data_IF_034361493131
#
_entry.id   IF_034361493131
#
_cell.length_a   1.000
_cell.length_b   1.000
_cell.length_c   1.000
_cell.angle_alpha   90.00
_cell.angle_beta   90.00
_cell.angle_gamma   90.00
#
_symmetry.space_group_name_H-M   'P 1'
#
loop_
_entity.id
_entity.type
_entity.pdbx_description
1 polymer ?
#
# COMPACT_ATOMS: atom_id res chain seq x y z
N UNK A 1 4.61 25.26 -11.86
CA UNK A 1 5.33 26.29 -11.61
C UNK A 1 6.01 27.61 -12.80
N UNK A 2 6.12 26.66 -14.23
CA UNK A 2 6.65 27.89 -14.64
C UNK A 2 5.78 28.69 -15.40
N UNK A 3 4.47 28.34 -15.75
CA UNK A 3 3.47 29.09 -15.81
C UNK A 3 2.58 30.04 -14.98
N UNK A 4 2.93 30.16 -13.92
CA UNK A 4 2.64 30.91 -12.45
C UNK A 4 3.68 31.79 -12.57
N UNK A 5 4.46 31.44 -12.68
CA UNK A 5 5.51 32.77 -12.71
C UNK A 5 5.68 33.36 -13.93
N UNK A 6 5.59 33.02 -15.13
CA UNK A 6 5.17 33.96 -16.50
C UNK A 6 4.08 34.68 -16.53
N UNK A 7 2.76 33.88 -15.75
CA UNK A 7 2.31 35.19 -14.99
C UNK A 7 1.93 36.17 -14.20
N UNK A 8 2.98 35.93 -13.31
CA UNK A 8 3.27 37.04 -12.32
C UNK A 8 4.17 37.82 -13.00
N UNK A 9 5.11 37.98 -13.64
CA UNK A 9 6.17 38.59 -14.23
C UNK A 9 5.81 39.59 -15.85
N UNK A 10 4.47 38.79 -16.02
CA UNK A 10 4.10 39.56 -17.55
C UNK A 10 2.48 40.43 -17.59
N UNK A 11 2.64 41.39 -17.45
CA UNK A 11 1.51 42.88 -17.32
C UNK A 11 0.47 42.13 -18.55
N UNK A 12 0.66 41.71 -19.94
CA UNK A 12 0.20 41.81 -20.18
C UNK A 12 -1.09 40.20 -20.03
N UNK A 13 -0.56 39.24 -19.42
CA UNK A 13 -1.27 38.20 -19.23
C UNK A 13 -2.11 38.57 -17.56
N UNK A 14 -1.77 39.04 -16.86
CA UNK A 14 -2.10 39.87 -16.12
C UNK A 14 -3.85 40.87 -16.50
N UNK A 15 -4.04 40.88 -17.58
CA UNK A 15 -5.16 41.54 -18.08
C UNK A 15 -6.01 41.17 -18.54
N UNK A 16 -5.71 39.99 -19.23
CA UNK A 16 -6.81 38.77 -19.85
C UNK A 16 -6.84 37.74 -19.02
N UNK A 17 -6.07 37.42 -18.00
CA UNK A 17 -6.42 36.39 -17.13
C UNK A 17 -6.44 36.89 -15.80
N UNK A 18 -7.46 36.85 -14.82
CA UNK A 18 -8.19 37.05 -13.56
C UNK A 18 -7.40 36.61 -12.60
N UNK A 19 -7.03 37.19 -11.33
CA UNK A 19 -5.89 37.18 -10.81
C UNK A 19 -6.73 35.71 -10.01
N UNK A 20 -7.38 35.43 -9.51
CA UNK A 20 -8.34 33.96 -9.21
C UNK A 20 -8.37 32.70 -10.28
N UNK A 21 -7.91 32.56 -11.24
CA UNK A 21 -7.52 31.75 -12.04
C UNK A 21 -6.45 30.78 -11.55
N UNK A 22 -5.41 31.00 -11.61
CA UNK A 22 -4.46 30.19 -11.40
C UNK A 22 -4.51 29.38 -9.71
N UNK A 23 -4.88 30.29 -8.56
CA UNK A 23 -5.38 29.89 -7.36
C UNK A 23 -6.32 29.07 -7.76
N UNK A 24 -7.74 28.58 -8.67
CA UNK A 24 -8.03 27.93 -8.61
C UNK A 24 -7.46 26.61 -9.45
N UNK A 25 -6.57 26.85 -10.17
CA UNK A 25 -5.59 25.44 -10.84
C UNK A 25 -4.99 24.84 -9.33
N UNK A 26 -4.47 25.70 -8.73
CA UNK A 26 -3.72 25.27 -7.61
C UNK A 26 -4.80 24.50 -6.96
N UNK A 27 -5.77 25.13 -6.23
CA UNK A 27 -6.92 24.32 -5.26
C UNK A 27 -7.56 23.36 -6.23
N UNK A 28 -7.29 23.27 -7.53
CA UNK A 28 -7.73 22.03 -8.57
C UNK A 28 -7.25 20.74 -7.88
N UNK A 29 -5.67 21.19 -8.12
CA UNK A 29 -4.49 20.45 -7.67
C UNK A 29 -4.90 20.05 -6.25
N UNK A 30 -4.38 20.45 -5.16
CA UNK A 30 -5.11 20.32 -3.84
C UNK A 30 -6.46 19.73 -3.72
N UNK A 31 -7.11 19.96 -4.32
CA UNK A 31 -8.23 19.32 -4.39
C UNK A 31 -8.16 17.83 -4.78
N UNK A 32 -7.58 17.53 -6.00
CA UNK A 32 -7.01 16.65 -6.60
C UNK A 32 -6.57 15.31 -5.66
N UNK A 33 -5.26 15.96 -5.43
CA UNK A 33 -4.99 14.37 -4.15
C UNK A 33 -6.08 14.22 -2.73
N UNK A 34 -6.50 15.69 -2.21
CA UNK A 34 -7.50 14.98 -1.23
C UNK A 34 -8.76 14.46 -1.96
N UNK A 35 -9.17 14.41 -3.06
CA UNK A 35 -10.20 13.36 -3.36
C UNK A 35 -9.41 12.15 -4.04
N UNK A 36 -8.96 11.92 -4.58
CA UNK A 36 -7.49 10.79 -4.66
C UNK A 36 -7.55 10.28 -3.29
N UNK A 37 -6.98 10.80 -2.39
CA UNK A 37 -6.73 10.27 -0.71
C UNK A 37 -8.19 9.76 -0.01
N UNK A 38 -9.14 10.67 -0.69
CA UNK A 38 -10.77 10.82 0.16
C UNK A 38 -10.94 9.04 -0.63
N UNK A 39 -11.08 9.06 -1.59
CA UNK A 39 -11.64 7.54 -2.91
C UNK A 39 -10.60 6.42 -2.15
N UNK A 40 -9.55 6.62 -2.04
CA UNK A 40 -8.23 5.29 -1.65
C UNK A 40 -9.03 4.65 -0.32
N UNK A 41 -9.99 6.18 1.09
CA UNK A 41 -10.63 5.98 2.30
C UNK A 41 -11.64 5.48 2.07
N UNK A 42 -12.66 5.32 0.55
CA UNK A 42 -13.78 4.88 0.48
C UNK A 42 -14.09 3.64 0.38
N UNK A 43 -12.94 2.68 0.19
CA UNK A 43 -13.09 1.09 0.38
C UNK A 43 -13.51 1.28 1.84
N UNK A 44 -14.58 0.34 2.17
CA UNK A 44 -15.41 0.55 3.67
C UNK A 44 -15.46 1.58 4.53
N UNK A 45 -16.98 1.74 4.95
CA UNK A 45 -17.03 1.91 6.11
C UNK A 45 -17.32 1.68 7.12
N UNK A 46 -16.35 1.64 7.89
CA UNK A 46 -16.26 0.91 8.92
C UNK A 46 -15.22 0.94 10.34
N UNK A 47 -15.12 2.01 10.15
CA UNK A 47 -14.03 2.81 12.01
C UNK A 47 -13.62 3.79 11.70
N UNK A 48 -14.32 4.99 11.99
CA UNK A 48 -13.96 6.67 12.55
C UNK A 48 -14.11 6.71 14.12
N UNK A 49 -12.89 6.72 14.32
CA UNK A 49 -12.49 7.09 15.48
C UNK A 49 -11.17 7.07 16.15
N UNK A 50 -10.40 8.32 15.76
CA UNK A 50 -9.13 9.20 16.04
C UNK A 50 -8.05 8.50 16.43
N UNK A 51 -7.07 8.66 14.88
CA UNK A 51 -5.76 9.52 15.25
C UNK A 51 -5.31 10.40 14.08
N UNK A 52 -4.92 11.50 14.23
CA UNK A 52 -4.26 12.70 13.68
C UNK A 52 -3.15 11.85 12.68
N UNK A 53 -3.06 12.78 11.26
CA UNK A 53 -1.87 12.05 10.54
C UNK A 53 -0.49 12.82 11.68
N UNK A 54 -0.05 11.51 11.85
CA UNK A 54 1.22 11.48 12.66
C UNK A 54 2.44 10.65 11.82
N UNK A 55 3.78 10.91 11.48
CA UNK A 55 4.81 10.50 11.07
C UNK A 55 5.13 9.04 12.52
N UNK A 56 5.63 8.24 12.26
CA UNK A 56 5.78 7.00 12.98
C UNK A 56 6.81 7.55 14.54
N UNK A 57 6.78 7.18 15.56
CA UNK A 57 7.24 8.01 16.73
C UNK A 57 9.04 7.77 16.22
N UNK A 58 9.40 8.65 17.05
CA UNK A 58 11.05 8.59 16.01
C UNK A 58 11.64 8.07 17.80
N UNK A 59 12.72 7.69 17.69
CA UNK A 59 13.41 6.83 19.04
C UNK A 59 13.44 7.54 19.79
N UNK A 60 13.23 8.71 19.82
CA UNK A 60 13.40 9.63 21.43
C UNK A 60 12.01 9.46 21.84
N UNK A 61 10.99 9.93 21.20
CA UNK A 61 9.21 9.25 21.76
C UNK A 61 9.34 7.88 22.30
N UNK A 62 9.67 6.53 21.37
CA UNK A 62 9.94 5.34 22.24
C UNK A 62 10.59 5.23 23.10
N UNK A 63 11.89 5.96 23.54
CA UNK A 63 12.55 6.06 24.87
C UNK A 63 12.39 7.13 26.07
N UNK A 64 11.20 8.09 25.80
CA UNK A 64 10.52 8.63 26.79
C UNK A 64 9.26 8.36 26.93
N UNK A 65 8.40 7.62 26.24
CA UNK A 65 7.63 6.81 26.98
C UNK A 65 7.00 5.27 26.92
N UNK A 66 8.22 4.72 26.65
CA UNK A 66 8.49 2.99 26.79
C UNK A 66 8.24 2.50 25.90
N UNK A 67 9.39 2.09 25.15
CA UNK A 67 9.40 1.52 24.02
C UNK A 67 9.14 0.14 23.41
N UNK A 68 9.16 -1.42 24.26
CA UNK A 68 8.86 -2.43 23.61
C UNK A 68 7.40 -3.56 24.40
N UNK A 69 6.62 -2.51 24.95
CA UNK A 69 5.58 -2.93 25.58
C UNK A 69 4.33 -1.96 24.94
N UNK A 70 4.19 -2.00 23.72
CA UNK A 70 3.06 -1.92 23.57
C UNK A 70 2.77 -2.72 22.77
N UNK A 71 1.52 -3.62 23.30
CA UNK A 71 0.90 -3.82 22.78
C UNK A 71 0.94 -5.16 21.96
N UNK A 72 1.40 -6.51 22.65
CA UNK A 72 1.02 -8.11 22.01
C UNK A 72 -0.22 -8.32 22.75
N UNK A 73 -1.67 -8.34 22.00
CA UNK A 73 -2.78 -8.43 22.14
C UNK A 73 -3.16 -10.05 22.22
N UNK A 74 -3.49 -10.66 23.31
CA UNK A 74 -3.50 -12.08 23.24
C UNK A 74 -4.92 -12.05 22.80
N UNK A 75 -5.13 -13.52 21.61
CA UNK A 75 -6.17 -13.71 21.01
C UNK A 75 -6.89 -14.63 22.22
N UNK A 76 -7.68 -14.21 22.61
CA UNK A 76 -8.76 -15.82 23.31
C UNK A 76 -10.32 -15.73 22.51
N UNK A 77 -10.41 -17.17 22.53
CA UNK A 77 -11.65 -17.50 21.81
C UNK A 77 -12.46 -17.40 23.25
N UNK A 78 -13.59 -16.69 22.58
CA UNK A 78 -14.88 -17.05 23.84
C UNK A 78 -16.02 -17.12 23.06
N UNK A 79 -16.75 -18.22 23.05
CA UNK A 79 -18.16 -18.97 23.15
C UNK A 79 -18.25 -18.52 21.29
N UNK A 80 -16.99 -19.20 20.65
CA UNK A 80 -16.51 -19.28 19.00
C UNK A 80 -16.33 -17.66 18.54
N UNK A 81 -15.55 -16.62 18.83
CA UNK A 81 -15.80 -15.49 18.59
C UNK A 81 -13.87 -15.03 18.97
N UNK A 82 -13.51 -14.59 18.04
CA UNK A 82 -11.94 -14.22 18.55
C UNK A 82 -11.71 -13.10 18.77
N UNK A 83 -11.76 -12.97 20.71
CA UNK A 83 -11.55 -11.77 21.37
C UNK A 83 -10.17 -11.14 21.57
N UNK A 84 -9.56 -10.03 21.29
CA UNK A 84 -8.56 -9.71 21.79
C UNK A 84 -8.61 -8.57 23.12
N UNK A 85 -7.76 -9.65 24.07
CA UNK A 85 -7.74 -8.91 24.98
C UNK A 85 -6.41 -8.37 25.38
N UNK A 86 -6.02 -6.90 26.20
CA UNK A 86 -4.51 -6.16 26.95
C UNK A 86 -4.23 -7.35 27.63
N UNK A 87 -3.43 -8.40 27.68
CA UNK A 87 -3.16 -8.96 29.05
C UNK A 87 -1.58 -8.69 29.40
N UNK A 88 -0.44 -7.35 28.90
CA UNK A 88 0.58 -7.40 29.36
C UNK A 88 0.24 -6.44 30.75
N UNK A 89 1.58 -7.50 31.75
CA UNK A 89 1.29 -6.33 32.80
C UNK A 89 0.62 -7.30 34.12
N UNK A 90 -0.68 -7.62 33.36
CA UNK A 90 -1.37 -8.63 34.34
C UNK A 90 -1.15 -9.92 34.52
N UNK A 91 -1.45 -10.14 36.41
CA UNK A 91 -1.41 -11.66 36.80
C UNK A 91 -2.23 -12.36 36.00
N UNK A 92 -2.38 -14.08 35.65
CA UNK A 92 -2.80 -14.67 35.16
C UNK A 92 -4.37 -14.80 36.13
N UNK A 93 -4.52 -14.48 37.46
CA UNK A 93 -5.75 -13.98 38.00
C UNK A 93 -6.63 -12.60 37.16
N UNK A 94 -5.88 -11.63 36.95
CA UNK A 94 -6.41 -10.43 36.31
C UNK A 94 -7.25 -10.80 35.01
N UNK A 95 -6.25 -11.67 34.33
CA UNK A 95 -6.41 -12.15 32.54
C UNK A 95 -7.69 -12.74 33.15
N UNK A 96 -8.18 -13.73 34.00
CA UNK A 96 -8.82 -14.14 34.20
C UNK A 96 -10.50 -13.92 34.35
N UNK A 97 -10.16 -12.73 35.01
CA UNK A 97 -11.37 -11.77 35.44
C UNK A 97 -11.55 -10.87 34.06
N UNK A 98 -10.87 -10.37 33.44
CA UNK A 98 -11.02 -9.37 31.87
C UNK A 98 -11.71 -10.99 31.44
N UNK A 99 -11.72 -11.77 30.87
CA UNK A 99 -11.92 -12.99 29.69
C UNK A 99 -13.53 -13.14 30.73
N UNK A 100 -13.73 -13.54 32.43
CA UNK A 100 -15.37 -13.57 32.81
C UNK A 100 -15.80 -12.11 32.55
N UNK A 101 -15.44 -11.13 32.58
CA UNK A 101 -15.96 -9.69 32.04
C UNK A 101 -16.59 -9.74 30.62
N UNK A 102 -15.41 -10.12 29.88
CA UNK A 102 -15.52 -9.95 28.26
C UNK A 102 -16.95 -10.60 28.09
N UNK A 103 -16.88 -11.87 28.82
CA UNK A 103 -17.71 -13.35 28.14
C UNK A 103 -19.19 -12.66 28.58
N UNK A 104 -19.36 -12.23 29.81
CA UNK A 104 -20.66 -11.42 30.16
C UNK A 104 -21.17 -10.64 29.67
N UNK A 105 -20.35 -9.29 29.05
CA UNK A 105 -20.92 -8.23 27.77
C UNK A 105 -21.35 -8.74 26.88
N UNK A 106 -20.70 -10.03 26.32
CA UNK A 106 -20.98 -10.48 25.20
C UNK A 106 -22.33 -11.06 25.29
N UNK A 107 -22.76 -11.80 26.24
CA UNK A 107 -23.84 -11.99 27.04
C UNK A 107 -25.09 -11.41 26.96
N UNK A 108 -24.99 -10.52 27.07
CA UNK A 108 -25.28 -8.90 27.40
C UNK A 108 -25.52 -8.03 26.27
N UNK A 109 -25.17 -8.46 24.99
CA UNK A 109 -25.21 -7.79 23.93
C UNK A 109 -24.70 -6.55 23.61
N UNK A 110 -23.62 -6.14 24.66
CA UNK A 110 -22.99 -4.77 24.74
C UNK A 110 -22.06 -4.55 24.24
N UNK A 111 -22.08 -3.53 22.96
CA UNK A 111 -20.53 -2.94 22.40
C UNK A 111 -19.44 -3.54 23.21
N UNK A 112 -18.40 -2.97 22.48
CA UNK A 112 -16.89 -2.88 23.75
C UNK A 112 -16.94 -1.40 23.52
N UNK A 113 -16.70 -0.43 24.79
CA UNK A 113 -16.48 0.44 25.44
C UNK A 113 -15.75 1.70 25.01
N UNK A 114 -15.70 2.47 23.77
CA UNK A 114 -14.90 3.32 23.64
C UNK A 114 -14.25 4.24 24.70
N UNK A 115 -12.87 4.54 24.52
CA UNK A 115 -12.02 5.37 25.19
C UNK A 115 -12.99 6.48 25.73
N UNK A 116 -13.07 7.24 26.51
CA UNK A 116 -14.35 8.38 26.68
C UNK A 116 -13.20 9.74 26.05
N UNK A 117 -13.77 10.17 25.08
CA UNK A 117 -13.25 11.72 24.17
C UNK A 117 -13.46 12.57 25.22
N UNK A 118 -12.59 13.47 25.07
CA UNK A 118 -12.59 14.84 26.20
C UNK A 118 -13.34 16.33 25.04
N UNK A 119 -14.43 15.77 26.12
CA UNK A 119 -15.52 17.05 25.70
C UNK A 119 -14.71 18.64 24.80
N UNK A 120 -14.68 18.95 24.27
CA UNK A 120 -14.74 19.83 23.13
C UNK A 120 -15.56 21.28 23.53
N UNK A 121 -15.25 22.35 24.34
CA UNK A 121 -15.84 23.49 24.16
C UNK A 121 -16.53 23.95 22.86
N UNK A 122 -17.88 25.00 23.49
CA UNK A 122 -18.43 24.86 22.13
C UNK A 122 -17.83 26.41 21.15
N UNK A 123 -17.59 25.93 20.01
CA UNK A 123 -17.05 27.07 18.79
C UNK A 123 -18.46 27.98 18.52
N UNK A 124 -17.93 29.03 18.48
CA UNK A 124 -18.74 30.32 18.51
C UNK A 124 -19.34 30.20 17.09
N UNK A 125 -20.92 30.54 16.71
CA UNK A 125 -21.15 30.68 15.25
C UNK A 125 -21.15 31.74 14.67
N UNK A 126 -20.06 31.91 14.12
CA UNK A 126 -19.95 33.28 12.28
C UNK A 126 -20.79 32.58 11.25
N UNK A 127 -21.40 33.29 10.66
CA UNK A 127 -21.97 33.63 9.57
C UNK A 127 -22.57 32.44 8.49
N UNK A 128 -23.68 32.12 8.23
CA UNK A 128 -24.29 30.68 7.21
C UNK A 128 -24.15 31.37 5.84
N UNK A 129 -24.33 32.52 5.49
CA UNK A 129 -23.99 32.72 4.06
C UNK A 129 -23.02 32.92 3.47
N UNK A 130 -21.62 33.07 4.25
CA UNK A 130 -20.44 32.47 3.02
C UNK A 130 -19.94 31.18 2.99
N UNK A 131 -21.46 29.94 3.25
CA UNK A 131 -21.25 28.55 3.59
C UNK A 131 -21.57 28.06 2.08
N UNK A 132 -22.44 28.70 1.22
CA UNK A 132 -23.23 28.75 -0.02
C UNK A 132 -22.25 28.37 -0.70
N UNK A 133 -21.75 29.96 -1.16
CA UNK A 133 -20.54 29.80 -2.26
C UNK A 133 -19.60 28.88 -2.48
N UNK A 134 -19.17 28.69 -1.13
CA UNK A 134 -18.15 27.69 -0.78
C UNK A 134 -18.50 26.12 -1.65
N UNK A 135 -20.02 25.55 -1.53
CA UNK A 135 -20.49 24.44 -1.63
C UNK A 135 -20.66 24.80 -2.42
N UNK A 136 -21.18 25.51 -3.96
CA UNK A 136 -21.14 25.66 -5.25
C UNK A 136 -19.98 25.07 -6.27
N UNK A 137 -18.46 26.19 -5.55
CA UNK A 137 -17.33 25.78 -6.28
C UNK A 137 -16.90 24.49 -5.60
N UNK A 138 -17.27 24.30 -4.72
CA UNK A 138 -17.02 22.56 -4.38
C UNK A 138 -17.44 21.44 -5.22
N UNK A 139 -18.48 21.91 -5.61
CA UNK A 139 -19.83 20.90 -6.43
C UNK A 139 -19.26 20.82 -7.44
N UNK A 140 -18.80 22.33 -7.91
CA UNK A 140 -18.26 22.63 -9.63
C UNK A 140 -16.91 21.60 -9.92
N UNK A 141 -16.00 22.26 -8.88
CA UNK A 141 -14.76 21.57 -8.61
C UNK A 141 -14.74 19.63 -8.69
N UNK A 142 -15.40 19.49 -7.92
CA UNK A 142 -16.01 18.19 -7.53
C UNK A 142 -16.74 16.99 -9.07
N UNK A 143 -17.08 18.19 -9.39
CA UNK A 143 -17.84 17.24 -10.84
C UNK A 143 -16.54 17.48 -11.86
N UNK A 144 -16.02 18.84 -12.03
CA UNK A 144 -15.22 18.69 -12.77
C UNK A 144 -13.88 17.72 -12.36
N UNK A 145 -13.50 17.17 -11.31
CA UNK A 145 -12.59 16.19 -10.89
C UNK A 145 -13.06 14.87 -11.36
N UNK A 146 -14.29 14.44 -10.86
CA UNK A 146 -14.81 13.10 -11.02
C UNK A 146 -15.18 13.16 -12.43
N UNK A 147 -15.33 14.15 -13.68
CA UNK A 147 -15.14 13.71 -15.16
C UNK A 147 -14.27 13.56 -15.71
N UNK A 148 -12.88 14.57 -15.05
CA UNK A 148 -12.39 14.66 -16.01
C UNK A 148 -10.82 13.90 -15.94
N UNK A 149 -11.17 13.55 -14.65
CA UNK A 149 -9.91 12.27 -13.90
C UNK A 149 -10.59 11.09 -14.19
N UNK A 150 -9.73 10.56 -15.51
CA UNK A 150 -10.10 9.20 -16.22
C UNK A 150 -9.83 8.41 -14.24
N UNK A 151 -10.34 7.30 -14.01
CA UNK A 151 -10.24 6.29 -12.88
C UNK A 151 -9.35 5.56 -13.74
N UNK A 152 -8.36 5.76 -13.60
CA UNK A 152 -6.96 5.26 -14.83
C UNK A 152 -6.26 4.13 -13.40
N UNK A 153 -6.86 3.38 -12.77
CA UNK A 153 -6.78 2.74 -11.30
C UNK A 153 -6.83 1.41 -11.34
N UNK A 154 -6.89 0.28 -10.62
CA UNK A 154 -7.51 -0.91 -10.55
C UNK A 154 -8.75 -1.19 -10.25
N UNK A 155 -9.49 -0.23 -9.76
CA UNK A 155 -10.66 0.29 -9.69
C UNK A 155 -11.61 0.79 -10.98
N UNK A 156 -10.89 0.99 -11.63
CA UNK A 156 -11.33 1.29 -13.03
C UNK A 156 -11.54 0.29 -14.13
N UNK A 157 -10.82 -1.04 -14.00
CA UNK A 157 -11.14 -2.13 -14.57
C UNK A 157 -12.17 -2.57 -14.77
N UNK A 158 -12.57 -3.15 -16.06
CA UNK A 158 -13.78 -3.86 -15.75
C UNK A 158 -13.50 -5.30 -14.68
N UNK A 159 -14.98 -6.05 -14.41
CA UNK A 159 -14.29 -7.42 -13.67
C UNK A 159 -13.13 -8.39 -14.93
N UNK A 160 -13.63 -8.42 -16.22
CA UNK A 160 -13.35 -9.07 -17.24
C UNK A 160 -11.50 -9.16 -17.10
N UNK A 161 -11.34 -7.58 -17.19
CA UNK A 161 -9.84 -7.21 -17.31
C UNK A 161 -8.89 -7.68 -15.62
N UNK A 162 -10.04 -7.33 -15.00
CA UNK A 162 -9.46 -7.73 -13.81
C UNK A 162 -9.07 -9.65 -13.59
N UNK A 163 -10.04 -9.84 -13.47
CA UNK A 163 -9.83 -11.42 -13.40
C UNK A 163 -9.05 -12.12 -14.57
N UNK A 164 -8.76 -11.62 -15.77
CA UNK A 164 -8.09 -11.92 -16.34
C UNK A 164 -6.35 -11.81 -16.66
N UNK A 165 -6.04 -10.43 -15.52
CA UNK A 165 -5.06 -10.06 -15.10
C UNK A 165 -4.61 -10.99 -14.04
N UNK A 166 -5.39 -11.54 -12.80
CA UNK A 166 -5.22 -12.47 -11.84
C UNK A 166 -4.58 -13.42 -12.47
N UNK A 167 -5.67 -14.08 -13.60
CA UNK A 167 -5.19 -15.48 -14.08
C UNK A 167 -3.62 -14.96 -14.82
N UNK A 168 -3.85 -14.59 -15.36
CA UNK A 168 -1.77 -14.04 -16.31
C UNK A 168 -0.91 -14.13 -15.11
N UNK A 169 -1.22 -13.45 -13.92
CA UNK A 169 -0.43 -13.00 -12.86
C UNK A 169 -0.10 -14.29 -12.12
N UNK A 170 -1.08 -15.00 -11.68
CA UNK A 170 -0.71 -16.51 -11.15
C UNK A 170 -0.17 -17.63 -11.66
N UNK A 171 -0.63 -17.17 -13.56
CA UNK A 171 -0.18 -18.44 -14.34
C UNK A 171 1.43 -18.11 -13.72
N UNK A 172 2.22 -16.47 -14.04
CA UNK A 172 3.60 -16.64 -13.81
C UNK A 172 3.98 -16.58 -12.26
N UNK A 173 3.57 -16.48 -11.57
CA UNK A 173 3.86 -16.68 -10.25
C UNK A 173 3.75 -18.77 -9.92
N UNK A 174 2.43 -19.26 -10.29
CA UNK A 174 2.83 -20.75 -10.23
C UNK A 174 3.91 -21.06 -11.00
N UNK A 175 4.82 -20.88 -12.28
CA UNK A 175 6.32 -21.14 -12.71
C UNK A 175 6.91 -20.63 -11.70
N UNK A 176 7.03 -19.81 -11.15
CA UNK A 176 8.44 -19.18 -10.14
C UNK A 176 8.30 -20.09 -9.00
N UNK A 177 7.34 -20.29 -8.31
CA UNK A 177 6.79 -21.41 -7.78
C UNK A 177 6.98 -23.14 -7.16
N UNK A 178 6.51 -22.85 -8.85
CA UNK A 178 6.77 -24.34 -9.05
C UNK A 178 5.57 -25.56 -8.97
N UNK A 179 4.64 -24.52 -8.82
CA UNK A 179 3.16 -25.37 -8.17
C UNK A 179 2.35 -24.37 -8.66
N UNK A 180 1.05 -24.65 -8.81
CA UNK A 180 -0.39 -24.13 -8.56
C UNK A 180 -0.09 -22.71 -7.33
N UNK A 181 -0.60 -21.61 -8.01
CA UNK A 181 -0.70 -20.18 -7.47
C UNK A 181 -1.39 -19.51 -8.13
N UNK A 182 -2.17 -18.56 -6.78
CA UNK A 182 -3.71 -17.49 -6.75
C UNK A 182 -3.03 -16.44 -6.47
N UNK A 183 -3.00 -15.61 -7.22
CA UNK A 183 -2.43 -14.01 -7.29
C UNK A 183 -3.93 -13.36 -6.58
N UNK A 184 -4.39 -12.73 -5.56
CA UNK A 184 -4.76 -12.01 -5.80
C UNK A 184 -5.05 -10.00 -5.35
N UNK A 185 -5.27 -9.72 -6.28
CA UNK A 185 -5.53 -7.93 -6.12
C UNK A 185 -6.13 -7.62 -5.45
N UNK A 186 -5.89 -7.16 -3.97
CA UNK A 186 -6.84 -7.20 -2.56
C UNK A 186 -7.06 -5.38 -3.07
N UNK A 187 -8.41 -5.27 -3.59
CA UNK A 187 -9.15 -4.22 -3.69
C UNK A 187 -9.50 -3.46 -2.69
N UNK A 188 -9.95 -4.41 -1.52
CA UNK A 188 -10.86 -3.78 -0.39
C UNK A 188 -9.57 -3.41 0.52
N UNK A 189 -8.67 -4.02 0.46
CA UNK A 189 -7.62 -4.08 1.52
C UNK A 189 -7.71 -4.86 2.65
N UNK A 190 -7.91 -6.12 2.41
CA UNK A 190 -8.13 -7.35 3.63
C UNK A 190 -7.06 -7.93 3.98
N UNK A 191 -6.11 -8.34 3.07
CA UNK A 191 -5.21 -8.97 3.28
C UNK A 191 -3.64 -7.96 2.98
N UNK A 192 -3.75 -7.18 2.21
CA UNK A 192 -2.56 -5.91 2.02
C UNK A 192 -3.06 -4.63 2.02
N UNK A 193 -2.20 -3.96 2.66
CA UNK A 193 -2.47 -2.29 3.55
C UNK A 193 -3.45 -1.87 4.57
N UNK A 194 -3.78 -3.21 5.42
CA UNK A 194 -3.84 -3.32 7.07
C UNK A 194 -2.56 -3.21 7.63
N UNK A 195 -1.32 -3.86 7.02
CA UNK A 195 0.10 -3.66 7.19
C UNK A 195 0.68 -3.04 6.51
N UNK A 196 0.62 -1.59 7.27
CA UNK A 196 0.98 0.11 6.37
C UNK A 196 1.66 0.18 5.49
N UNK A 197 3.03 -0.73 5.17
CA UNK A 197 3.97 -0.88 4.30
C UNK A 197 3.80 -2.21 3.42
N UNK A 198 3.30 -2.95 3.14
CA UNK A 198 3.17 -4.26 2.26
C UNK A 198 2.64 -4.05 1.22
N UNK A 199 3.39 -4.29 -0.32
CA UNK A 199 3.32 -4.56 -1.56
C UNK A 199 2.16 -5.49 -1.64
N UNK A 200 3.20 -6.46 -1.02
CA UNK A 200 2.35 -8.20 -1.44
C UNK A 200 2.50 -8.89 -0.23
N UNK A 201 1.84 -9.47 0.06
CA UNK A 201 1.76 -10.60 0.95
C UNK A 201 1.44 -12.23 1.01
N UNK A 202 2.48 -12.94 0.86
CA UNK A 202 2.24 -14.40 0.51
C UNK A 202 2.38 -15.56 1.72
N UNK A 203 1.54 -16.75 1.67
CA UNK A 203 1.81 -17.66 2.73
C UNK A 203 2.49 -18.40 1.84
N UNK A 204 3.72 -18.95 3.05
CA UNK A 204 5.24 -19.15 2.62
C UNK A 204 4.86 -20.65 2.52
N UNK A 205 5.10 -21.30 1.41
CA UNK A 205 4.78 -22.94 1.01
C UNK A 205 3.31 -22.99 0.57
N UNK A 206 2.46 -22.15 0.38
CA UNK A 206 0.93 -22.06 0.06
C UNK A 206 0.94 -21.56 -1.09
N UNK A 207 -0.65 -21.39 -1.36
CA UNK A 207 -1.24 -21.21 -2.78
C UNK A 207 -1.43 -20.06 -2.62
N UNK A 208 -1.72 -19.11 -2.26
CA UNK A 208 -2.48 -17.96 -2.27
C UNK A 208 -1.29 -16.43 -1.96
N UNK A 209 -1.27 -15.67 -2.44
CA UNK A 209 -0.69 -14.03 -2.69
C UNK A 209 -1.70 -13.14 -2.86
N UNK A 210 -1.65 -12.17 -1.98
CA UNK A 210 -2.72 -10.30 -1.95
C UNK A 210 -1.09 -9.17 -2.64
N UNK A 211 -1.60 -8.70 -4.08
CA UNK A 211 -1.15 -8.07 -4.01
C UNK A 211 -1.37 -6.77 -4.27
N UNK A 212 -0.94 -5.26 -3.49
CA UNK A 212 -1.68 -3.89 -3.67
C UNK A 212 -2.22 -3.99 -4.75
N UNK A 213 -3.60 -2.77 -5.29
CA UNK A 213 -4.17 -2.54 -6.14
C UNK A 213 -3.32 -1.52 -7.24
N UNK A 214 -2.33 -1.12 -6.50
CA UNK A 214 -1.23 0.20 -7.35
C UNK A 214 -0.38 -1.50 -8.42
N UNK A 215 0.08 -2.37 -7.90
CA UNK A 215 0.63 -3.51 -7.93
C UNK A 215 0.17 -3.89 -8.69
N UNK A 216 -1.01 -4.52 -8.68
CA UNK A 216 -1.35 -5.49 -9.90
C UNK A 216 -2.10 -4.66 -10.82
N UNK A 217 -2.26 -3.36 -10.83
CA UNK A 217 -2.76 -2.59 -11.98
C UNK A 217 -1.51 -2.08 -12.75
N UNK A 218 -0.19 -2.44 -12.12
CA UNK A 218 1.28 -1.62 -13.08
C UNK A 218 1.35 -2.88 -13.44
N UNK A 219 1.34 -4.20 -13.55
CA UNK A 219 1.87 -5.64 -13.79
C UNK A 219 0.26 -5.73 -15.30
N UNK A 220 -1.00 -4.99 -14.95
CA UNK A 220 -1.99 -5.38 -15.83
C UNK A 220 -1.77 -4.22 -17.29
N UNK A 221 -0.70 -2.93 -16.84
CA UNK A 221 -0.78 -2.40 -18.08
C UNK A 221 0.60 -2.56 -18.61
N UNK A 222 1.61 -3.45 -17.67
CA UNK A 222 3.14 -4.45 -18.65
C UNK A 222 2.31 -5.23 -19.46
N UNK A 223 1.92 -5.84 -18.89
CA UNK A 223 1.21 -7.24 -19.58
C UNK A 223 0.06 -6.98 -20.93
N UNK A 224 -0.32 -5.86 -21.19
CA UNK A 224 -1.35 -5.79 -21.73
C UNK A 224 -2.07 -4.80 -22.63
N UNK A 225 -0.95 -3.84 -21.91
CA UNK A 225 -1.73 -2.39 -22.36
C UNK A 225 0.05 -2.03 -23.69
N UNK A 226 1.16 -2.86 -23.13
CA UNK A 226 2.10 -2.37 -23.44
C UNK A 226 2.93 -0.67 -23.14
N UNK A 227 2.17 -0.54 -21.66
CA UNK A 227 2.57 0.86 -21.47
C UNK A 227 3.46 0.36 -20.17
N UNK A 228 4.82 0.47 -20.33
CA UNK A 228 5.77 0.51 -19.37
C UNK A 228 5.60 1.32 -17.60
N UNK A 229 5.39 2.40 -18.07
CA UNK A 229 5.02 3.47 -17.38
C UNK A 229 6.43 3.78 -17.26
N UNK A 230 6.40 4.67 -15.42
CA UNK A 230 7.46 4.87 -14.59
C UNK A 230 8.35 3.44 -14.56
N UNK A 231 9.46 3.48 -15.30
CA UNK A 231 10.23 2.77 -14.96
C UNK A 231 10.75 2.36 -13.33
N UNK A 232 10.79 2.41 -12.33
CA UNK A 232 11.15 2.24 -10.98
C UNK A 232 10.09 1.79 -10.76
N UNK A 233 8.41 2.12 -10.94
CA UNK A 233 7.49 1.75 -10.29
C UNK A 233 7.40 0.10 -11.28
N UNK A 234 7.40 0.18 -12.54
CA UNK A 234 7.20 -1.13 -12.95
C UNK A 234 8.27 -2.00 -12.69
N UNK A 235 9.77 -2.20 -12.22
CA UNK A 235 10.59 -2.70 -11.86
C UNK A 235 10.12 -2.99 -10.15
N UNK A 236 9.72 -2.28 -9.54
CA UNK A 236 9.37 -2.62 -8.36
C UNK A 236 8.50 -3.60 -8.44
N UNK A 237 6.93 -3.21 -8.94
CA UNK A 237 5.94 -4.21 -8.77
C UNK A 237 5.89 -5.47 -9.77
N UNK A 238 7.34 -5.64 -10.75
CA UNK A 238 7.97 -6.71 -11.11
C UNK A 238 8.55 -7.71 -9.88
N UNK A 239 9.84 -7.08 -9.11
CA UNK A 239 10.27 -7.59 -7.85
C UNK A 239 9.10 -8.06 -7.12
N UNK A 240 8.16 -7.44 -6.61
CA UNK A 240 7.04 -7.93 -5.82
C UNK A 240 6.45 -9.19 -5.84
N UNK A 241 6.26 -8.90 -7.20
CA UNK A 241 5.17 -10.31 -7.79
C UNK A 241 6.24 -11.94 -7.94
N UNK A 242 7.50 -11.68 -7.97
CA UNK A 242 8.28 -12.39 -8.04
C UNK A 242 9.03 -12.42 -6.90
N UNK A 243 9.02 -11.81 -5.55
CA UNK A 243 9.25 -12.10 -4.39
C UNK A 243 7.69 -12.84 -3.45
N UNK A 244 7.03 -12.07 -3.96
CA UNK A 244 5.69 -13.07 -3.42
C UNK A 244 5.59 -14.85 -4.16
N UNK A 245 5.71 -15.04 -5.15
CA UNK A 245 5.73 -16.04 -5.95
C UNK A 245 7.11 -17.04 -5.22
N UNK A 246 8.30 -16.56 -4.80
CA UNK A 246 9.50 -17.43 -3.96
C UNK A 246 8.55 -17.66 -2.24
N UNK A 247 8.28 -16.73 -1.77
CA UNK A 247 7.18 -17.08 -0.79
C UNK A 247 6.21 -18.34 -0.86
N UNK A 248 5.63 -18.29 -1.85
CA UNK A 248 4.74 -19.24 -2.08
C UNK A 248 5.33 -20.77 -2.58
N UNK A 249 6.73 -20.78 -3.39
CA UNK A 249 7.85 -22.01 -3.66
C UNK A 249 8.34 -22.43 -2.05
N UNK A 250 8.16 -21.65 -0.52
CA UNK A 250 8.89 -21.91 0.36
C UNK A 250 9.95 -21.18 1.20
N UNK A 251 10.31 -20.36 0.30
CA UNK A 251 11.50 -19.66 0.94
C UNK A 251 10.83 -18.59 1.90
N UNK A 252 11.02 -18.98 3.28
CA UNK A 252 10.96 -17.88 4.19
C UNK A 252 11.64 -16.67 4.74
N UNK A 253 13.23 -16.93 3.91
CA UNK A 253 13.70 -15.70 4.44
C UNK A 253 13.62 -14.37 3.16
N UNK A 254 12.94 -13.33 3.95
CA UNK A 254 13.27 -11.67 3.41
C UNK A 254 13.85 -11.53 2.29
N UNK A 255 15.26 -11.21 2.72
CA UNK A 255 16.53 -11.02 1.89
C UNK A 255 17.10 -12.16 1.07
N UNK A 256 17.13 -13.32 1.29
CA UNK A 256 17.10 -14.26 -0.03
C UNK A 256 16.12 -14.77 -1.06
N UNK A 257 14.65 -14.59 -0.35
CA UNK A 257 13.43 -14.11 -1.24
C UNK A 257 13.77 -12.98 -2.32
N UNK A 258 14.04 -11.41 -1.35
CA UNK A 258 14.73 -10.64 -2.65
C UNK A 258 15.71 -11.13 -3.70
N UNK A 259 16.77 -11.86 -2.92
CA UNK A 259 17.94 -12.03 -4.29
C UNK A 259 16.98 -13.31 -5.62
N UNK A 260 17.04 -13.91 -5.13
CA UNK A 260 15.97 -14.70 -6.05
C UNK A 260 14.84 -14.09 -6.76
N UNK A 261 13.86 -13.39 -6.20
CA UNK A 261 13.07 -12.26 -6.97
C UNK A 261 13.82 -11.26 -8.22
N UNK A 262 14.40 -10.46 -7.92
CA UNK A 262 15.19 -9.78 -8.68
C UNK A 262 15.99 -10.61 -9.74
N UNK A 263 16.43 -11.92 -9.79
CA UNK A 263 17.00 -13.18 -10.59
C UNK A 263 15.76 -13.54 -11.80
N UNK A 264 14.83 -14.17 -11.06
CA UNK A 264 13.76 -14.65 -11.66
C UNK A 264 12.59 -13.15 -12.33
N UNK A 265 13.01 -11.78 -11.89
CA UNK A 265 12.20 -10.70 -12.13
C UNK A 265 12.21 -10.76 -13.83
N UNK A 266 13.46 -10.96 -14.35
CA UNK A 266 14.19 -10.82 -15.77
C UNK A 266 13.40 -11.80 -16.93
N UNK A 267 12.76 -13.09 -16.06
CA UNK A 267 12.59 -13.87 -16.67
C UNK A 267 10.81 -13.55 -16.84
N UNK A 268 10.05 -12.98 -15.85
CA UNK A 268 8.70 -12.37 -15.70
C UNK A 268 8.90 -11.69 -16.34
N UNK A 269 9.77 -10.47 -16.34
CA UNK A 269 9.86 -9.31 -16.91
C UNK A 269 9.02 -9.49 -18.38
N UNK A 270 10.41 -10.68 -18.90
CA UNK A 270 9.80 -10.77 -20.70
C UNK A 270 8.76 -11.20 -20.84
N UNK A 271 8.49 -12.28 -19.98
CA UNK A 271 6.71 -13.07 -20.51
C UNK A 271 5.78 -11.97 -20.03
N UNK A 272 5.95 -11.14 -19.50
CA UNK A 272 4.94 -9.68 -19.49
C UNK A 272 4.92 -9.19 -20.77
N UNK A 273 5.84 -9.00 -21.59
CA UNK A 273 5.90 -8.60 -22.79
C UNK A 273 7.65 -7.41 -22.99
N UNK A 274 8.61 -7.34 -21.72
CA UNK A 274 9.84 -6.77 -21.60
C UNK A 274 10.43 -7.16 -22.62
N UNK A 275 11.62 -6.28 -23.14
CA UNK A 275 12.74 -6.70 -24.07
C UNK A 275 13.39 -7.87 -22.72
N UNK A 276 14.27 -8.69 -22.58
CA UNK A 276 15.50 -9.05 -21.71
C UNK A 276 16.33 -7.43 -21.56
N UNK A 277 17.03 -6.66 -22.08
CA UNK A 277 17.33 -5.70 -21.60
C UNK A 277 16.87 -4.95 -20.79
N UNK A 278 15.68 -4.90 -20.83
CA UNK A 278 15.17 -3.68 -20.16
C UNK A 278 14.58 -4.53 -18.84
N UNK A 279 14.24 -5.37 -18.61
CA UNK A 279 14.15 -6.55 -17.21
C UNK A 279 15.18 -6.63 -16.68
N UNK A 280 16.18 -6.82 -17.14
CA UNK A 280 17.80 -7.15 -16.67
C UNK A 280 18.01 -5.58 -15.48
N UNK A 281 18.02 -4.43 -16.74
CA UNK A 281 18.16 -3.26 -16.42
C UNK A 281 17.16 -3.32 -14.98
N UNK A 282 16.03 -2.82 -15.10
CA UNK A 282 15.15 -2.94 -14.15
C UNK A 282 15.59 -3.79 -12.88
N UNK A 283 15.75 -5.18 -12.81
CA UNK A 283 16.29 -5.69 -11.43
C UNK A 283 17.68 -5.58 -10.96
N UNK A 284 18.33 -4.76 -11.75
CA UNK A 284 19.46 -4.53 -11.47
C UNK A 284 19.58 -3.28 -10.74
N UNK A 285 18.88 -2.35 -11.11
CA UNK A 285 18.50 -1.35 -10.22
C UNK A 285 17.70 -1.70 -9.27
N UNK A 286 16.73 -2.65 -8.43
CA UNK A 286 15.79 -3.08 -7.68
C UNK A 286 17.50 -3.53 -6.38
N UNK A 287 18.41 -4.52 -7.12
CA UNK A 287 19.45 -5.16 -6.39
C UNK A 287 20.18 -3.68 -5.92
N UNK A 288 20.43 -2.86 -6.57
CA UNK A 288 21.44 -2.12 -6.48
C UNK A 288 20.73 -0.86 -5.21
N UNK A 289 19.97 -0.53 -5.31
CA UNK A 289 18.89 0.21 -4.22
C UNK A 289 18.39 -0.62 -3.27
N UNK A 290 18.63 -1.78 -3.30
CA UNK A 290 18.36 -2.64 -2.13
C UNK A 290 18.60 -2.29 -0.80
N UNK A 291 20.07 -1.99 -0.42
CA UNK A 291 20.82 -1.65 0.83
C UNK A 291 20.56 -0.34 1.25
N UNK A 292 19.94 0.58 0.28
CA UNK A 292 19.18 1.79 0.68
C UNK A 292 17.41 1.53 1.26
N UNK A 293 17.02 0.92 0.03
CA UNK A 293 15.81 0.72 1.04
C UNK A 293 15.45 -0.06 1.94
N UNK A 294 16.01 -1.25 2.55
CA UNK A 294 16.28 -2.42 3.74
C UNK A 294 16.69 -1.17 4.89
N UNK A 295 17.36 -0.37 4.79
CA UNK A 295 17.35 0.52 6.03
C UNK A 295 16.33 1.06 7.45
N UNK A 296 14.72 0.68 6.10
CA UNK A 296 13.71 0.89 7.30
C UNK A 296 13.28 -0.48 7.58
N UNK A 297 13.66 -1.86 6.47
CA UNK A 297 12.88 -2.98 6.70
C UNK A 297 14.44 -3.62 6.40
N UNK A 298 15.33 -3.78 7.35
CA UNK A 298 16.50 -4.69 7.87
C UNK A 298 16.45 -6.04 6.96
N UNK A 299 15.31 -6.74 7.60
CA UNK A 299 15.13 -8.50 6.77
C UNK A 299 15.18 -8.46 5.48
N UNK A 300 14.80 -7.48 4.50
CA UNK A 300 14.63 -7.74 3.08
C UNK A 300 16.22 -7.45 2.22
N UNK A 301 17.13 -6.90 3.20
CA UNK A 301 18.34 -6.80 3.16
C UNK A 301 19.21 -8.05 2.24
N UNK A 302 19.42 -7.75 0.67
CA UNK A 302 19.96 -8.96 0.65
C UNK A 302 21.46 -9.58 0.96
N UNK A 303 21.64 -11.04 1.23
CA UNK A 303 22.97 -11.20 1.84
C UNK A 303 23.92 -11.11 0.54
N UNK A 304 25.13 -11.20 1.20
CA UNK A 304 26.49 -11.39 0.17
C UNK A 304 26.94 -12.25 -0.79
N UNK A 305 26.03 -13.68 -0.74
CA UNK A 305 25.69 -14.55 -1.22
C UNK A 305 25.32 -14.52 -3.17
N UNK A 306 24.44 -13.16 -2.61
CA UNK A 306 23.77 -12.87 -3.92
C UNK A 306 24.31 -11.90 -4.92
N UNK A 307 25.81 -12.70 -5.47
CA UNK A 307 25.67 -12.36 -6.44
C UNK A 307 26.06 -13.31 -7.70
N UNK A 308 26.92 -13.11 -8.73
CA UNK A 308 27.43 -13.71 -9.99
C UNK A 308 27.95 -15.02 -9.75
N UNK A 309 27.81 -15.77 -9.33
CA UNK A 309 28.29 -17.24 -9.05
C UNK A 309 28.73 -17.36 -7.32
N UNK A 310 27.79 -16.61 -6.55
CA UNK A 310 27.52 -17.14 -5.07
C UNK A 310 26.70 -18.19 -5.01
N UNK A 311 26.54 -18.55 -4.00
CA UNK A 311 25.50 -19.56 -3.29
C UNK A 311 24.45 -19.53 -3.81
N UNK A 312 23.51 -17.91 -3.69
CA UNK A 312 22.05 -17.65 -4.05
C UNK A 312 21.92 -17.79 -5.74
N UNK A 313 22.93 -17.64 -6.24
CA UNK A 313 22.68 -18.04 -8.05
C UNK A 313 21.88 -18.28 -8.40
N UNK A 314 20.90 -18.53 -9.06
CA UNK A 314 19.56 -19.37 -9.49
C UNK A 314 20.76 -20.02 -11.09
N UNK A 315 21.31 -19.10 -11.77
CA UNK A 315 22.08 -19.56 -13.03
C UNK A 315 23.24 -19.27 -13.05
N UNK A 316 24.04 -20.38 -12.39
CA UNK A 316 25.40 -19.80 -12.31
C UNK A 316 26.22 -20.15 -14.09
N UNK A 317 25.24 -21.08 -14.30
CA UNK A 317 25.97 -21.07 -15.70
C UNK A 317 25.77 -19.70 -16.73
N UNK A 318 25.23 -18.74 -16.25
CA UNK A 318 24.76 -17.75 -17.35
C UNK A 318 25.71 -16.38 -16.42
N UNK A 319 26.71 -15.66 -17.44
CA UNK A 319 27.37 -14.44 -17.14
C UNK A 319 26.99 -13.69 -16.57
N UNK A 320 25.30 -13.53 -16.70
CA UNK A 320 24.83 -12.39 -16.07
C UNK A 320 23.87 -12.56 -14.94
N UNK A 321 24.35 -11.96 -13.91
CA UNK A 321 23.61 -11.54 -12.53
C UNK A 321 23.06 -10.17 -12.99
N UNK A 322 21.58 -10.17 -12.66
CA UNK A 322 21.01 -8.73 -12.73
C UNK A 322 22.35 -8.10 -12.12
#
# INVERSE_FOLDING_TARGET
MVLILAWFFSPRLQGWIPLWLPFLGFAALEAHFLVAGLRERGAAPGSRGSSARGRSPQESDVAELGGEEWLEPVVVRIEGQDVWLPATGKSDEEVAELIDESRERLRRGEPAEAPEEPRTAPRRRRGLLARLEGLAVLGVLGFVLFVLVPDGGWNGLDQSERTRTEARLSSEAGRIAGHEARIHCDAEGEAVGIVQHADGLAEVGGSNAFLTPAICFRLHRLAFEDDEGSFSQAARALAVLAHEAWHLQGEANEGITNCYAFQSGVELGQRLGLSEETAARMMRQQLADNATFARSAPAYLVPQECRNGGSLDLFPDRSRFP
#
